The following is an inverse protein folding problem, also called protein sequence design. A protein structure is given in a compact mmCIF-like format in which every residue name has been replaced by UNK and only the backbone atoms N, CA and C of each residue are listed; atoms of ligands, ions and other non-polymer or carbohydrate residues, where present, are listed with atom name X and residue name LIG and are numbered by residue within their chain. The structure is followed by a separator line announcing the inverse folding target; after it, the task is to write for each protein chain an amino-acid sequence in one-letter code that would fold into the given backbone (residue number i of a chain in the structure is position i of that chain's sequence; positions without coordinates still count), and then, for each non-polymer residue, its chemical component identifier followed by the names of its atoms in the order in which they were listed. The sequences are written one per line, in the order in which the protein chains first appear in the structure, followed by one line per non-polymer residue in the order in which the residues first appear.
data_IF_627622800632
#
_entry.id   IF_627622800632
#
_cell.length_a   1.000
_cell.length_b   1.000
_cell.length_c   1.000
_cell.angle_alpha   90.00
_cell.angle_beta   90.00
_cell.angle_gamma   90.00
#
_symmetry.space_group_name_H-M   'P 1'
#
loop_
_entity.id
_entity.type
_entity.pdbx_description
1 polymer ?
#
# COMPACT_ATOMS: atom_id res chain seq x y z
N UNK A 1 -4.77 14.44 -21.30
CA UNK A 1 -5.48 13.69 -20.36
C UNK A 1 -6.02 15.10 -19.68
N UNK A 2 -7.59 15.28 -20.10
CA UNK A 2 -8.31 16.55 -19.48
C UNK A 2 -8.67 16.84 -17.77
N UNK A 3 -8.26 18.04 -17.91
CA UNK A 3 -8.08 18.19 -16.36
C UNK A 3 -9.29 17.73 -15.42
N UNK A 4 -10.73 17.36 -15.69
CA UNK A 4 -11.58 16.35 -15.58
C UNK A 4 -11.33 15.28 -14.98
N UNK A 5 -10.19 14.51 -15.82
CA UNK A 5 -10.07 13.42 -15.99
C UNK A 5 -8.91 12.92 -14.49
N UNK A 6 -8.04 13.96 -14.42
CA UNK A 6 -6.85 14.16 -13.50
C UNK A 6 -7.72 14.37 -12.12
N UNK A 7 -8.86 14.89 -11.89
CA UNK A 7 -9.35 15.12 -10.66
C UNK A 7 -9.82 14.11 -10.30
N UNK A 8 -10.62 13.42 -11.66
CA UNK A 8 -11.07 12.25 -10.71
C UNK A 8 -10.57 10.98 -10.79
N UNK A 9 -9.58 10.97 -10.97
CA UNK A 9 -7.99 9.97 -10.68
C UNK A 9 -7.67 10.52 -9.18
N UNK A 10 -7.26 11.59 -8.95
CA UNK A 10 -6.93 12.05 -7.56
C UNK A 10 -8.00 12.04 -6.75
N UNK A 11 -9.45 12.05 -6.39
CA UNK A 11 -10.33 11.82 -5.81
C UNK A 11 -10.54 10.34 -5.75
N UNK A 12 -10.65 9.31 -6.65
CA UNK A 12 -10.32 7.82 -6.75
C UNK A 12 -9.45 7.59 -5.98
N UNK A 13 -7.75 7.85 -5.61
CA UNK A 13 -6.67 7.35 -4.88
C UNK A 13 -6.81 8.07 -3.63
N UNK A 14 -7.09 9.35 -3.51
CA UNK A 14 -7.47 9.78 -2.13
C UNK A 14 -8.77 8.83 -1.66
N UNK A 15 -9.94 8.30 -1.73
CA UNK A 15 -10.60 7.40 -1.70
C UNK A 15 -10.18 5.86 -1.03
N UNK A 16 -9.41 5.74 -2.13
CA UNK A 16 -8.65 4.20 -1.97
C UNK A 16 -8.06 4.10 -1.13
N UNK A 17 -7.34 5.50 -0.63
CA UNK A 17 -6.06 5.56 0.18
C UNK A 17 -6.91 5.63 1.87
N UNK A 18 -8.10 6.45 1.76
CA UNK A 18 -8.72 6.51 3.39
C UNK A 18 -9.55 5.18 2.98
N UNK A 19 -10.16 4.36 2.01
CA UNK A 19 -10.45 3.11 2.71
C UNK A 19 -9.29 2.16 3.67
N UNK A 20 -8.35 1.96 2.82
CA UNK A 20 -7.47 1.25 3.23
C UNK A 20 -7.08 1.69 4.52
N UNK A 21 -6.38 2.92 4.65
CA UNK A 21 -6.41 3.48 6.63
C UNK A 21 -7.64 2.48 7.43
N UNK A 22 -8.86 3.21 6.84
CA UNK A 22 -10.00 2.46 7.52
C UNK A 22 -10.12 1.14 7.98
N UNK A 23 -10.27 0.76 6.81
CA UNK A 23 -10.04 -1.03 6.74
C UNK A 23 -8.81 -1.78 7.82
N UNK A 24 -7.79 -0.83 7.91
CA UNK A 24 -6.80 -1.28 8.72
C UNK A 24 -6.95 -1.01 10.21
N UNK A 25 -7.28 0.25 10.43
CA UNK A 25 -7.52 0.50 11.63
C UNK A 25 -9.10 -0.55 12.03
N UNK A 26 -10.04 -0.82 11.20
CA UNK A 26 -11.30 -0.94 11.85
C UNK A 26 -10.55 -2.77 12.10
N UNK A 27 -9.57 -3.32 11.33
CA UNK A 27 -9.19 -4.87 11.78
C UNK A 27 -8.66 -4.82 12.89
N UNK A 28 -7.18 -3.54 13.11
CA UNK A 28 -6.86 -3.43 14.44
C UNK A 28 -7.65 -3.36 15.53
N UNK A 29 -9.10 -2.62 15.76
CA UNK A 29 -9.67 -2.13 16.73
C UNK A 29 -10.88 -2.72 16.61
N UNK A 30 -11.71 -3.60 15.57
CA UNK A 30 -12.61 -4.80 15.89
C UNK A 30 -11.68 -5.66 15.68
N UNK A 31 -12.48 -6.65 16.81
CA UNK A 31 -12.36 -8.39 17.29
C UNK A 31 -12.83 -8.87 15.41
N UNK A 32 -12.25 -8.68 14.66
CA UNK A 32 -12.59 -9.53 13.23
C UNK A 32 -12.57 -10.90 13.90
N UNK A 33 -13.20 -11.83 13.60
CA UNK A 33 -13.03 -13.04 14.75
C UNK A 33 -12.62 -13.11 15.50
N UNK A 34 -13.17 -12.44 16.58
CA UNK A 34 -13.58 -12.73 18.01
C UNK A 34 -11.86 -12.39 18.96
N UNK A 35 -11.02 -11.85 17.34
CA UNK A 35 -9.37 -11.78 18.02
C UNK A 35 -8.99 -10.18 17.42
N UNK A 36 -8.23 -9.89 17.86
CA UNK A 36 -7.67 -8.65 17.55
C UNK A 36 -6.31 -9.17 16.82
N UNK A 37 -5.73 -7.97 15.77
CA UNK A 37 -4.92 -8.38 15.28
C UNK A 37 -3.68 -8.24 15.98
N UNK A 38 -3.77 -7.86 16.93
CA UNK A 38 -2.35 -8.16 18.38
C UNK A 38 -2.30 -9.55 19.04
N UNK A 39 -3.91 -9.79 19.13
CA UNK A 39 -4.08 -11.34 19.27
C UNK A 39 -3.50 -12.39 18.87
N UNK A 40 -4.10 -12.22 17.26
CA UNK A 40 -3.30 -13.66 16.88
C UNK A 40 -1.83 -13.54 16.35
N UNK A 41 -1.03 -12.11 16.31
CA UNK A 41 0.40 -12.13 16.49
C UNK A 41 1.00 -12.95 17.75
N UNK A 42 0.30 -12.64 19.17
CA UNK A 42 0.32 -13.32 20.26
C UNK A 42 0.02 -14.87 20.25
N UNK A 43 -0.69 -15.34 19.62
CA UNK A 43 -0.68 -16.31 19.33
C UNK A 43 0.24 -17.63 18.93
N UNK A 44 1.05 -16.69 18.48
CA UNK A 44 2.20 -17.82 17.53
C UNK A 44 3.66 -17.34 17.98
N UNK A 45 4.38 -18.05 18.84
CA UNK A 45 5.66 -17.68 18.88
C UNK A 45 6.32 -18.24 18.11
N UNK A 46 6.77 -17.95 16.94
CA UNK A 46 7.61 -17.94 15.82
C UNK A 46 8.65 -17.02 15.86
N UNK A 47 10.27 -17.09 15.45
CA UNK A 47 11.17 -16.01 15.58
C UNK A 47 11.27 -14.69 14.47
N UNK A 48 9.74 -15.24 13.73
CA UNK A 48 9.55 -14.40 12.47
C UNK A 48 8.38 -13.35 13.02
N UNK A 49 7.22 -13.62 13.83
CA UNK A 49 6.17 -12.57 13.96
C UNK A 49 7.11 -11.09 14.28
N UNK A 50 6.88 -10.71 13.80
CA UNK A 50 7.05 -8.88 14.16
C UNK A 50 6.11 -8.64 15.55
N UNK A 51 7.09 -8.07 16.17
CA UNK A 51 6.49 -7.80 18.06
C UNK A 51 5.63 -6.67 17.81
N UNK A 52 4.25 -6.75 18.21
CA UNK A 52 3.66 -5.52 17.93
C UNK A 52 3.84 -4.33 17.83
N UNK A 53 5.06 -3.76 17.99
CA UNK A 53 5.74 -2.94 17.36
C UNK A 53 6.54 -2.11 16.17
N UNK A 54 6.41 -3.53 15.18
CA UNK A 54 7.14 -3.85 13.89
C UNK A 54 5.41 -3.43 12.99
N UNK A 55 4.22 -3.50 13.47
CA UNK A 55 3.26 -2.91 12.73
C UNK A 55 3.08 -1.28 12.62
N UNK A 56 3.70 -0.94 13.96
CA UNK A 56 3.82 0.73 13.72
C UNK A 56 4.91 1.11 12.21
N UNK A 57 5.21 0.31 11.55
CA UNK A 57 5.61 0.82 10.36
C UNK A 57 4.76 1.34 9.55
N UNK A 58 3.25 0.69 9.88
CA UNK A 58 1.99 1.01 8.93
C UNK A 58 1.78 2.62 9.10
N UNK A 59 1.82 2.81 10.33
CA UNK A 59 1.81 4.38 10.66
C UNK A 59 2.63 5.12 9.67
N UNK A 60 4.13 5.04 9.48
CA UNK A 60 5.04 5.38 8.77
C UNK A 60 4.69 5.90 6.84
N UNK A 61 4.67 4.44 6.47
CA UNK A 61 3.94 4.09 5.09
C UNK A 61 2.45 5.32 4.90
N UNK A 62 1.83 5.45 6.03
CA UNK A 62 0.79 5.95 5.36
C UNK A 62 0.18 7.27 5.49
N UNK A 63 2.01 7.85 6.44
CA UNK A 63 1.96 9.24 6.44
C UNK A 63 3.25 9.54 5.66
N UNK A 64 3.63 8.80 4.63
CA UNK A 64 4.58 9.05 3.42
C UNK A 64 3.42 8.72 2.17
N UNK A 65 2.57 7.97 2.37
CA UNK A 65 1.33 7.60 1.44
C UNK A 65 0.07 9.03 1.04
N UNK A 66 0.44 9.46 2.60
CA UNK A 66 -0.80 10.42 2.83
C UNK A 66 0.13 12.14 1.63
N UNK A 67 1.56 11.91 2.38
CA UNK A 67 2.54 13.10 1.53
C UNK A 67 2.11 13.25 -0.01
N UNK A 68 1.97 11.52 -0.98
CA UNK A 68 1.76 11.40 -1.99
C UNK A 68 0.15 12.11 -2.53
N UNK A 69 -0.67 11.61 -1.65
CA UNK A 69 -2.09 11.82 -1.74
C UNK A 69 -2.06 13.48 -1.93
N UNK A 70 -1.70 14.00 -1.35
CA UNK A 70 -1.82 15.64 -1.20
C UNK A 70 -0.97 16.00 -2.17
N UNK A 71 -0.05 15.50 -2.87
CA UNK A 71 0.94 16.00 -3.85
C UNK A 71 -0.07 15.98 -5.17
N UNK A 72 -0.67 14.87 -5.63
CA UNK A 72 -1.29 14.47 -6.23
C UNK A 72 -2.54 15.44 -6.72
N UNK A 73 -3.17 15.73 -5.16
CA UNK A 73 -4.18 16.79 -5.29
C UNK A 73 -3.84 18.47 -5.74
N UNK A 74 -2.80 18.83 -5.03
CA UNK A 74 -1.79 19.66 -5.37
C UNK A 74 -1.75 20.36 -6.42
N UNK A 75 -1.31 19.01 -7.64
CA UNK A 75 -0.88 18.97 -9.03
C UNK A 75 -2.60 19.14 -9.60
N UNK A 76 -3.81 17.93 -9.30
CA UNK A 76 -4.74 18.42 -10.01
C UNK A 76 -5.12 19.62 -9.88
N UNK A 77 -4.88 20.39 -8.66
CA UNK A 77 -5.93 21.70 -8.95
C UNK A 77 -5.21 22.92 -9.31
N UNK A 78 -3.62 22.81 -9.61
CA UNK A 78 -2.71 23.79 -9.95
C UNK A 78 -3.67 24.27 -11.56
N UNK A 79 -3.78 25.65 -11.85
CA UNK A 79 -3.77 26.00 -12.94
C UNK A 79 -2.36 26.61 -13.97
N UNK A 80 -1.97 25.36 -14.30
CA UNK A 80 -1.29 25.45 -15.25
C UNK A 80 -1.94 24.88 -16.44
N UNK A 81 -1.91 26.20 -17.83
CA UNK A 81 -1.93 25.66 -19.35
C UNK A 81 -1.11 24.64 -20.48
N UNK A 82 0.13 24.38 -19.57
CA UNK A 82 0.60 22.87 -20.33
C UNK A 82 -0.23 22.19 -19.73
N UNK A 83 0.03 21.14 -20.95
CA UNK A 83 -0.51 19.80 -21.28
C UNK A 83 1.12 18.85 -20.80
N UNK A 84 1.75 19.03 -20.18
CA UNK A 84 3.15 18.69 -19.52
C UNK A 84 2.96 18.80 -17.65
N UNK A 85 1.48 18.48 -17.59
CA UNK A 85 1.53 17.73 -16.46
C UNK A 85 1.42 16.17 -15.87
N UNK A 86 2.85 16.03 -15.69
CA UNK A 86 3.66 14.92 -16.13
C UNK A 86 2.30 13.15 -15.60
N UNK A 87 2.22 12.54 -16.85
CA UNK A 87 1.68 11.44 -17.22
C UNK A 87 1.60 10.21 -16.26
N UNK A 88 2.18 10.62 -14.90
CA UNK A 88 2.30 9.78 -13.78
C UNK A 88 1.12 9.21 -13.02
N UNK A 89 0.53 9.95 -12.57
CA UNK A 89 -0.82 9.51 -11.96
C UNK A 89 -1.61 8.89 -12.89
N UNK A 90 -2.11 9.23 -14.13
CA UNK A 90 -2.38 8.00 -15.25
C UNK A 90 -1.91 7.01 -15.24
N UNK A 91 -1.06 6.39 -15.12
CA UNK A 91 0.28 4.93 -15.53
C UNK A 91 -0.01 4.61 -13.82
N UNK A 92 -0.59 5.46 -12.40
CA UNK A 92 -0.01 4.65 -11.38
C UNK A 92 -1.29 4.54 -10.93
N UNK A 93 -2.53 5.14 -11.04
CA UNK A 93 -3.52 5.72 -10.07
C UNK A 93 -3.91 4.13 -10.30
N UNK A 94 -4.12 3.36 -11.37
CA UNK A 94 -4.81 2.33 -11.62
C UNK A 94 -4.09 0.83 -10.65
N UNK A 95 -2.60 1.21 -10.64
CA UNK A 95 -1.81 0.33 -9.82
C UNK A 95 -2.31 0.33 -8.45
N UNK A 96 -2.22 1.91 -7.95
CA UNK A 96 -2.75 2.38 -6.52
C UNK A 96 -3.88 1.92 -5.63
N UNK A 97 -4.77 1.75 -6.98
CA UNK A 97 -6.15 1.34 -6.37
C UNK A 97 -6.32 -0.21 -6.19
N UNK A 98 -5.70 -0.78 -7.31
CA UNK A 98 -5.18 -2.25 -6.94
C UNK A 98 -4.32 -2.50 -5.98
N UNK A 99 -3.58 -2.07 -5.60
CA UNK A 99 -2.62 -2.05 -4.30
C UNK A 99 -3.57 -1.56 -2.91
N UNK A 100 -4.17 -1.14 -2.61
CA UNK A 100 -5.40 -0.20 -2.41
C UNK A 100 -6.14 -1.31 -1.44
N UNK A 101 -7.04 -1.91 -2.65
CA UNK A 101 -7.68 -3.13 -2.45
C UNK A 101 -7.36 -4.08 -1.97
N UNK A 102 -6.09 -4.71 -2.68
CA UNK A 102 -4.94 -5.55 -2.27
C UNK A 102 -4.68 -6.05 -1.03
N UNK A 103 -4.50 -4.99 -0.14
CA UNK A 103 -3.59 -4.33 0.96
C UNK A 103 -5.26 -5.02 1.75
N UNK A 104 -6.42 -4.31 1.48
CA UNK A 104 -7.71 -4.95 2.18
C UNK A 104 -7.76 -6.39 2.40
N UNK A 105 -7.83 -6.73 1.16
CA UNK A 105 -8.16 -8.12 0.89
C UNK A 105 -7.42 -9.42 1.99
N UNK A 106 -5.72 -8.45 1.64
CA UNK A 106 -4.52 -9.20 2.64
C UNK A 106 -5.31 -9.34 3.96
N UNK A 107 -5.84 -8.07 4.75
CA UNK A 107 -6.05 -8.13 6.11
C UNK A 107 -7.05 -8.84 6.17
N UNK A 108 -8.23 -9.36 5.22
CA UNK A 108 -9.32 -9.82 5.90
C UNK A 108 -8.56 -11.18 5.92
N UNK A 109 -8.13 -11.75 4.50
CA UNK A 109 -7.60 -13.32 4.19
C UNK A 109 -6.63 -13.91 5.98
N UNK A 110 -5.83 -12.74 6.15
CA UNK A 110 -5.23 -12.70 7.35
C UNK A 110 -5.91 -13.23 8.49
N UNK A 111 -6.85 -12.34 8.98
CA UNK A 111 -7.55 -12.47 10.01
C UNK A 111 -8.84 -13.43 9.91
N UNK A 112 -9.12 -14.33 8.63
CA UNK A 112 -9.84 -15.40 8.63
C UNK A 112 -9.10 -16.93 8.32
N UNK A 113 -7.07 -16.55 9.07
CA UNK A 113 -6.42 -17.79 8.94
C UNK A 113 -6.21 -18.62 7.51
N UNK A 114 -6.95 -18.12 6.46
CA UNK A 114 -6.67 -18.52 5.19
C UNK A 114 -5.49 -17.89 4.71
N UNK A 115 -4.26 -18.89 4.82
CA UNK A 115 -2.78 -18.48 5.00
C UNK A 115 -2.30 -18.29 3.48
N UNK A 116 -2.46 -19.84 2.83
CA UNK A 116 -2.07 -19.26 1.31
C UNK A 116 -3.20 -18.72 0.56
N UNK A 117 -4.14 -18.32 0.82
CA UNK A 117 -4.81 -17.08 0.56
C UNK A 117 -4.17 -15.70 0.73
N UNK A 118 -3.80 -15.60 1.61
CA UNK A 118 -3.06 -14.28 2.52
C UNK A 118 -2.17 -14.12 1.43
N UNK A 119 -1.03 -15.25 0.99
CA UNK A 119 0.43 -15.69 0.85
C UNK A 119 -0.18 -14.58 -0.61
N UNK A 120 -0.68 -15.51 -1.69
CA UNK A 120 -1.15 -15.31 -2.96
C UNK A 120 -1.56 -13.36 -2.91
N UNK A 121 -2.32 -13.47 -1.90
CA UNK A 121 -2.70 -11.55 -2.25
C UNK A 121 -1.65 -10.97 -1.43
N UNK A 122 -0.47 -11.41 -1.07
CA UNK A 122 0.15 -10.09 -0.66
C UNK A 122 1.39 -10.68 -1.66
N UNK A 123 1.26 -11.27 -2.36
CA UNK A 123 2.37 -11.76 -4.17
C UNK A 123 1.59 -10.58 -4.43
N UNK A 124 0.66 -10.72 -5.20
CA UNK A 124 -0.15 -9.72 -5.75
C UNK A 124 -0.17 -8.45 -5.74
N UNK A 125 -0.11 -7.83 -4.17
CA UNK A 125 0.20 -6.33 -3.62
C UNK A 125 1.59 -6.31 -4.02
N UNK A 126 2.71 -6.93 -3.34
CA UNK A 126 3.85 -7.11 -4.00
C UNK A 126 4.31 -6.33 -5.24
N UNK A 127 3.56 -7.23 -6.45
CA UNK A 127 3.79 -7.09 -7.95
C UNK A 127 3.09 -5.51 -8.28
N UNK A 128 2.07 -5.26 -7.67
CA UNK A 128 1.42 -3.86 -8.36
C UNK A 128 2.45 -2.72 -7.40
N UNK A 129 3.23 -3.05 -6.45
CA UNK A 129 4.32 -1.91 -6.05
C UNK A 129 5.69 -1.96 -6.72
N UNK A 130 5.42 -2.98 -7.44
CA UNK A 130 6.91 -3.09 -7.89
C UNK A 130 6.53 -2.46 -9.49
N UNK A 131 5.15 -3.13 -9.93
CA UNK A 131 4.94 -2.29 -11.22
C UNK A 131 5.45 -0.59 -11.01
N UNK A 132 4.56 -0.29 -9.79
CA UNK A 132 4.33 1.31 -9.80
C UNK A 132 5.66 1.96 -9.49
N UNK A 133 6.97 1.12 -8.90
CA UNK A 133 8.05 1.33 -9.09
C UNK A 133 8.85 1.78 -9.90
N UNK A 134 8.98 0.85 -11.12
CA UNK A 134 9.06 0.55 -11.84
C UNK A 134 8.79 1.49 -13.20
N UNK A 135 7.63 1.76 -13.36
CA UNK A 135 6.87 3.07 -14.18
C UNK A 135 6.93 4.08 -13.55
N UNK A 136 7.57 5.38 -12.18
CA UNK A 136 7.74 5.48 -11.54
C UNK A 136 9.65 5.99 -12.05
N UNK A 137 9.96 5.10 -12.27
CA UNK A 137 12.02 4.83 -12.63
C UNK A 137 11.83 5.70 -13.82
N UNK A 138 10.88 5.68 -14.74
CA UNK A 138 11.06 6.31 -16.56
C UNK A 138 11.19 7.74 -16.12
N UNK A 139 12.65 8.53 -16.42
CA UNK A 139 13.18 9.59 -16.73
C UNK A 139 11.80 10.15 -17.33
N UNK A 140 11.42 10.91 -16.49
CA UNK A 140 10.86 12.29 -16.98
C UNK A 140 12.04 13.50 -17.66
N UNK A 141 12.45 14.27 -18.14
CA UNK A 141 12.76 15.15 -18.21
C UNK A 141 13.04 16.23 -17.66
N UNK A 142 12.01 16.56 -16.81
CA UNK A 142 11.33 18.13 -16.42
C UNK A 142 10.89 17.54 -15.20
N UNK A 143 11.26 16.37 -14.30
CA UNK A 143 11.09 16.44 -12.91
C UNK A 143 11.87 17.74 -11.92
N UNK A 144 10.90 17.84 -10.49
CA UNK A 144 11.23 18.81 -9.88
C UNK A 144 12.17 18.14 -8.97
N UNK A 145 13.15 18.90 -8.41
CA UNK A 145 14.12 17.61 -7.28
C UNK A 145 13.33 17.62 -6.15
N UNK A 146 12.15 17.64 -5.96
CA UNK A 146 11.54 17.28 -4.64
C UNK A 146 10.54 16.15 -5.01
N UNK A 147 9.98 15.65 -6.21
CA UNK A 147 9.43 14.45 -6.95
C UNK A 147 10.09 13.36 -6.23
N UNK A 148 11.20 12.86 -6.83
CA UNK A 148 11.82 11.98 -6.32
C UNK A 148 11.46 11.84 -4.93
N UNK A 149 11.76 12.58 -4.15
CA UNK A 149 11.25 11.99 -2.48
C UNK A 149 9.71 12.22 -2.20
N UNK A 150 8.97 12.76 -3.04
CA UNK A 150 7.36 12.85 -2.51
C UNK A 150 6.76 11.92 -2.92
N UNK A 151 7.09 10.97 -4.19
CA UNK A 151 6.55 9.96 -4.64
C UNK A 151 7.07 8.89 -4.88
N UNK A 152 8.50 8.60 -5.09
CA UNK A 152 9.29 7.08 -5.08
C UNK A 152 9.36 6.66 -3.65
N UNK A 153 9.75 7.84 -2.56
CA UNK A 153 10.11 6.90 -1.32
C UNK A 153 8.64 6.75 -0.67
N UNK A 154 7.61 7.11 -0.47
CA UNK A 154 6.42 6.03 0.14
C UNK A 154 6.43 4.73 -0.34
N UNK A 155 6.57 4.44 -2.13
CA UNK A 155 6.15 3.36 -2.99
C UNK A 155 7.39 2.12 -2.44
N UNK A 156 8.80 2.96 -2.23
CA UNK A 156 10.11 2.16 -2.60
C UNK A 156 9.95 1.47 -0.52
N UNK A 157 9.62 1.73 0.20
CA UNK A 157 9.42 2.00 1.58
C UNK A 157 8.15 0.87 1.89
N UNK A 158 7.22 1.35 1.40
CA UNK A 158 6.06 0.33 0.91
C UNK A 158 6.63 -1.09 0.37
N UNK A 159 7.25 -0.93 -0.70
CA UNK A 159 7.94 -2.28 -1.61
C UNK A 159 8.39 -3.30 -0.75
N UNK A 160 9.46 -2.54 0.16
CA UNK A 160 10.55 -2.81 1.04
C UNK A 160 9.45 -3.83 2.36
N UNK A 161 9.13 -3.11 2.99
CA UNK A 161 8.09 -3.58 4.24
C UNK A 161 7.19 -4.88 3.35
N UNK A 162 5.99 -4.53 2.55
CA UNK A 162 5.31 -6.24 1.24
C UNK A 162 6.42 -7.33 1.82
N UNK A 163 7.71 -6.59 1.18
CA UNK A 163 8.92 -8.05 1.08
C UNK A 163 8.87 -9.03 2.44
N UNK A 164 9.27 -8.18 3.14
CA UNK A 164 9.49 -8.83 4.59
C UNK A 164 8.01 -9.86 4.77
N UNK A 165 7.16 -8.96 4.96
CA UNK A 165 5.50 -9.26 5.72
C UNK A 165 5.55 -10.58 4.34
N UNK A 166 6.00 -10.60 3.40
CA UNK A 166 5.53 -11.83 2.04
C UNK A 166 6.64 -13.02 2.82
N UNK A 167 7.87 -13.44 3.53
CA UNK A 167 8.68 -13.55 4.05
C UNK A 167 7.78 -13.92 5.37
N UNK A 168 7.46 -13.17 6.04
CA UNK A 168 7.16 -13.86 7.29
C UNK A 168 5.87 -14.56 6.84
N UNK A 169 4.66 -14.13 6.03
CA UNK A 169 3.80 -15.11 5.37
C UNK A 169 4.13 -16.34 4.89
N UNK A 170 4.67 -16.53 4.37
CA UNK A 170 5.62 -17.45 3.84
C UNK A 170 5.81 -18.75 4.85
N UNK A 171 6.95 -18.26 5.96
CA UNK A 171 7.48 -19.33 7.10
C UNK A 171 6.39 -19.45 7.50
N UNK A 172 5.07 -18.72 7.62
CA UNK A 172 3.67 -19.22 8.75
C UNK A 172 2.82 -20.11 7.68
N UNK A 173 3.37 -19.80 6.67
CA UNK A 173 2.17 -21.01 5.55
C UNK A 173 3.04 -22.48 5.74
N UNK A 174 4.40 -22.76 5.81
CA UNK A 174 4.79 -23.56 5.78
C UNK A 174 5.33 -24.25 6.94
N UNK A 175 5.23 -23.73 8.37
CA UNK A 175 4.68 -24.13 9.21
C UNK A 175 3.97 -24.80 9.64
N UNK A 176 2.33 -24.39 8.98
CA UNK A 176 1.72 -24.53 9.40
C UNK A 176 1.28 -26.00 8.80
N UNK A 177 1.57 -26.42 7.50
CA UNK A 177 1.61 -27.57 6.94
C UNK A 177 2.84 -28.58 7.49
N UNK A 178 3.89 -28.48 7.96
CA UNK A 178 4.46 -29.42 8.80
C UNK A 178 4.02 -29.75 10.43
N UNK A 179 3.19 -29.08 10.67
CA UNK A 179 2.29 -29.64 12.28
C UNK A 179 0.74 -30.06 11.89
#
# INVERSE_FOLDING_TARGET
MNRNQKIVLAFANTAAFLVTILVNYLASTLPLNQKTTGEISALYDNLFVPAGFTFSIWGIIYLLLAGYVVYQLVDAFRIQESNTGKGFTEKISFWFIASSLANCLWLFAWHYEVLWLALLIMLLLLGTLIVIYIRLKQPTDTASAIEPYLVHLPFTVYAGWISVATIATLVRCLSASTG
#
